data_IF_093425316094
#
_entry.id   IF_093425316094
#
_cell.length_a   1.000
_cell.length_b   1.000
_cell.length_c   1.000
_cell.angle_alpha   90.00
_cell.angle_beta   90.00
_cell.angle_gamma   90.00
#
_symmetry.space_group_name_H-M   'P 1'
#
loop_
_entity.id
_entity.type
_entity.pdbx_description
1 polymer ?
#
# COMPACT_ATOMS: atom_id res chain seq x y z
N UNK A 1 -12.38 -19.80 8.38
CA UNK A 1 -12.60 -19.42 9.49
C UNK A 1 -11.81 -18.14 9.67
N UNK A 2 -11.83 -16.50 9.53
CA UNK A 2 -11.00 -15.50 9.71
C UNK A 2 -10.54 -15.80 11.21
N UNK A 3 -9.64 -15.47 11.61
CA UNK A 3 -8.70 -15.60 12.84
C UNK A 3 -8.79 -14.06 13.06
N UNK A 4 -9.39 -14.06 14.43
CA UNK A 4 -9.48 -12.83 15.12
C UNK A 4 -8.42 -11.98 15.20
N UNK A 5 -7.89 -10.52 15.33
CA UNK A 5 -7.08 -9.82 15.50
C UNK A 5 -6.19 -10.42 16.98
N UNK A 6 -7.24 -10.80 18.25
CA UNK A 6 -6.44 -10.82 19.45
C UNK A 6 -5.87 -11.80 19.49
N UNK A 7 -5.99 -13.18 18.34
CA UNK A 7 -5.72 -14.84 17.98
C UNK A 7 -4.13 -14.63 18.23
N UNK A 8 -3.19 -13.57 17.73
CA UNK A 8 -1.68 -13.52 17.69
C UNK A 8 -0.92 -12.98 18.77
N UNK A 9 -1.76 -12.53 19.48
CA UNK A 9 -1.25 -11.84 20.96
C UNK A 9 -2.04 -12.54 22.34
N UNK A 10 -2.72 -13.96 22.34
CA UNK A 10 -2.81 -14.43 23.66
C UNK A 10 -1.84 -15.26 24.43
N UNK A 11 -2.16 -14.93 24.81
CA UNK A 11 -1.02 -15.73 26.34
C UNK A 11 -1.84 -17.39 26.32
N UNK A 12 -2.59 -17.51 26.20
CA UNK A 12 -3.09 -19.33 26.16
C UNK A 12 -3.73 -19.81 24.43
N UNK A 13 -2.61 -19.95 24.24
CA UNK A 13 -2.27 -20.45 23.00
C UNK A 13 -2.07 -20.13 21.56
N UNK A 14 -1.95 -18.72 21.38
CA UNK A 14 -1.62 -17.76 20.11
C UNK A 14 -1.07 -18.34 19.00
N UNK A 15 0.01 -19.39 19.78
CA UNK A 15 1.45 -19.37 18.47
C UNK A 15 1.34 -21.06 18.05
N UNK A 16 0.25 -21.49 18.27
CA UNK A 16 -0.30 -23.00 17.99
C UNK A 16 -1.71 -23.61 17.28
N UNK A 17 -1.64 -23.72 15.78
CA UNK A 17 -3.03 -23.84 15.32
C UNK A 17 -3.78 -25.07 16.13
N UNK A 18 -2.80 -26.17 16.20
CA UNK A 18 -3.48 -27.13 17.02
C UNK A 18 -4.28 -27.49 17.88
N UNK A 19 -3.30 -26.33 19.17
CA UNK A 19 -3.89 -25.90 20.39
C UNK A 19 -5.36 -25.54 20.63
N UNK A 20 -5.56 -24.30 19.34
CA UNK A 20 -6.89 -23.65 19.47
C UNK A 20 -7.69 -24.62 18.92
N UNK A 21 -7.29 -25.40 18.02
CA UNK A 21 -8.82 -26.23 17.75
C UNK A 21 -9.65 -27.41 18.67
N UNK A 22 -8.21 -27.64 19.96
CA UNK A 22 -9.08 -28.50 20.90
C UNK A 22 -9.70 -27.58 21.73
N UNK A 23 -9.27 -26.48 22.24
CA UNK A 23 -10.07 -25.80 22.94
C UNK A 23 -11.57 -25.22 22.45
N UNK A 24 -11.86 -24.66 21.15
CA UNK A 24 -12.67 -24.00 20.70
C UNK A 24 -12.69 -25.00 19.38
N UNK A 25 -13.36 -26.16 19.21
CA UNK A 25 -13.54 -27.01 17.78
C UNK A 25 -14.83 -26.69 16.98
N UNK A 26 -15.11 -25.67 17.42
CA UNK A 26 -16.35 -24.78 16.54
C UNK A 26 -15.50 -23.47 16.01
N UNK A 27 -14.64 -23.09 16.83
CA UNK A 27 -14.69 -21.51 17.17
C UNK A 27 -15.11 -20.88 17.63
N UNK A 28 -14.41 -19.72 17.87
CA UNK A 28 -15.46 -18.60 18.64
C UNK A 28 -16.60 -17.64 18.06
N UNK A 29 -17.56 -17.44 18.25
CA UNK A 29 -18.97 -16.84 17.82
C UNK A 29 -18.79 -15.33 17.76
N UNK A 30 -18.07 -14.46 17.03
CA UNK A 30 -17.63 -12.97 17.36
C UNK A 30 -16.38 -12.21 17.05
N UNK A 31 -16.12 -11.27 17.12
CA UNK A 31 -15.09 -10.40 17.32
C UNK A 31 -13.92 -10.82 18.00
N UNK A 32 -14.12 -11.11 19.13
CA UNK A 32 -13.24 -10.66 20.40
C UNK A 32 -13.50 -12.45 20.82
N UNK A 33 -12.25 -12.81 21.58
CA UNK A 33 -12.33 -13.60 22.65
C UNK A 33 -12.49 -13.11 23.80
N UNK A 34 -13.53 -14.40 24.32
CA UNK A 34 -13.90 -14.38 26.16
C UNK A 34 -12.78 -14.90 26.77
N UNK A 35 -11.72 -15.16 26.53
CA UNK A 35 -10.36 -15.71 26.78
C UNK A 35 -9.11 -15.04 26.95
N UNK A 36 -9.30 -14.30 25.86
CA UNK A 36 -8.45 -13.42 25.66
C UNK A 36 -7.40 -12.69 26.85
N UNK A 37 -6.31 -12.55 26.68
CA UNK A 37 -5.02 -12.19 27.72
C UNK A 37 -4.09 -12.37 27.34
N UNK A 38 -3.77 -10.69 26.93
CA UNK A 38 -2.65 -10.29 26.29
C UNK A 38 -1.16 -11.55 26.78
N UNK A 39 -0.25 -11.75 25.83
CA UNK A 39 1.02 -12.16 26.75
C UNK A 39 1.87 -10.81 27.29
N UNK A 40 1.94 -10.77 28.10
CA UNK A 40 2.93 -9.73 28.27
C UNK A 40 4.51 -10.22 27.45
N UNK A 41 4.58 -10.93 27.32
CA UNK A 41 5.85 -11.72 26.36
C UNK A 41 5.63 -11.72 24.82
N UNK A 42 4.26 -11.42 24.02
CA UNK A 42 4.24 -11.22 22.74
C UNK A 42 4.98 -10.06 22.55
N UNK A 43 5.99 -10.52 21.28
CA UNK A 43 6.85 -9.71 20.87
C UNK A 43 6.19 -8.98 19.65
N UNK A 44 5.86 -7.54 19.62
CA UNK A 44 5.78 -6.80 18.41
C UNK A 44 6.08 -7.68 17.42
N UNK A 45 5.71 -8.30 15.81
CA UNK A 45 6.20 -8.49 15.17
C UNK A 45 7.48 -7.82 14.28
N UNK A 46 8.24 -7.67 14.59
CA UNK A 46 9.29 -6.55 14.05
C UNK A 46 9.11 -6.82 12.20
N UNK A 47 8.55 -5.56 12.11
CA UNK A 47 8.58 -6.04 10.65
C UNK A 47 9.85 -5.08 9.45
N UNK A 48 10.06 -6.62 8.92
CA UNK A 48 11.29 -6.88 8.25
C UNK A 48 11.61 -5.60 7.59
N UNK A 49 10.55 -4.63 7.02
CA UNK A 49 10.95 -3.47 6.27
C UNK A 49 9.97 -2.56 6.99
N UNK A 50 10.55 -1.49 6.82
CA UNK A 50 9.19 -0.26 7.40
C UNK A 50 8.28 -0.19 6.11
N UNK A 51 6.98 0.00 7.04
CA UNK A 51 5.76 0.59 6.09
C UNK A 51 6.23 1.37 4.68
N UNK A 52 5.19 1.07 3.60
CA UNK A 52 5.72 1.92 2.35
C UNK A 52 6.88 1.70 1.88
N UNK A 53 8.23 1.34 2.87
CA UNK A 53 9.74 1.20 1.88
C UNK A 53 10.35 0.33 1.86
N UNK A 54 11.18 0.26 1.05
CA UNK A 54 12.16 -1.49 0.76
C UNK A 54 13.27 -1.08 0.38
N UNK A 55 14.34 -2.06 1.37
CA UNK A 55 15.87 -2.00 1.01
C UNK A 55 15.82 -2.79 0.07
N UNK A 56 16.70 -1.91 -0.93
CA UNK A 56 17.50 -2.35 -2.06
C UNK A 56 18.56 -2.14 -2.68
N UNK A 57 19.55 -3.16 -2.52
CA UNK A 57 21.57 -3.13 -2.15
C UNK A 57 21.46 -1.91 -1.02
N UNK A 58 20.86 -2.01 0.16
CA UNK A 58 21.21 -1.86 1.54
C UNK A 58 20.60 -0.36 1.07
N UNK A 59 20.35 0.71 0.17
CA UNK A 59 19.67 1.59 0.78
C UNK A 59 17.54 1.33 0.45
N UNK A 60 17.63 2.10 1.21
CA UNK A 60 15.81 2.32 1.85
C UNK A 60 15.34 2.97 0.23
N UNK A 61 14.17 2.77 0.00
CA UNK A 61 13.82 3.03 -1.61
C UNK A 61 12.49 3.01 -1.17
N UNK A 62 11.86 4.34 -1.15
CA UNK A 62 10.13 4.70 -0.65
C UNK A 62 9.52 3.98 -2.22
N UNK A 63 8.56 3.16 -2.18
CA UNK A 63 7.60 3.20 -3.01
C UNK A 63 6.65 3.58 -3.52
N UNK A 64 6.32 4.51 -4.75
CA UNK A 64 5.20 5.41 -4.76
C UNK A 64 4.42 4.69 -4.49
N UNK A 65 3.05 5.10 -4.03
CA UNK A 65 1.98 4.88 -3.15
C UNK A 65 0.94 3.85 -4.20
N UNK A 66 0.75 2.88 -3.65
CA UNK A 66 -0.20 2.17 -4.63
C UNK A 66 -1.55 2.85 -5.16
N UNK A 67 -1.79 3.53 -6.60
CA UNK A 67 -2.46 3.77 -7.18
C UNK A 67 -3.49 2.68 -7.27
N UNK A 68 -4.75 3.14 -7.16
CA UNK A 68 -5.93 2.61 -7.73
C UNK A 68 -6.00 2.40 -9.02
N UNK A 69 -7.00 1.39 -9.95
CA UNK A 69 -7.13 1.25 -10.83
C UNK A 69 -7.61 2.42 -11.64
N UNK A 70 -8.60 3.06 -11.06
CA UNK A 70 -9.24 4.30 -11.38
C UNK A 70 -8.45 5.43 -11.50
N UNK A 71 -7.54 5.60 -10.37
CA UNK A 71 -6.61 6.53 -10.89
C UNK A 71 -5.58 6.26 -11.93
N UNK A 72 -4.72 5.18 -11.89
CA UNK A 72 -4.35 5.02 -13.13
C UNK A 72 -4.78 4.97 -14.57
N UNK A 73 -5.90 4.64 -14.37
CA UNK A 73 -6.70 5.05 -15.78
C UNK A 73 -6.78 6.77 -15.99
N UNK A 74 -6.64 7.46 -15.12
CA UNK A 74 -6.80 8.92 -14.86
C UNK A 74 -5.75 9.54 -15.49
N UNK A 75 -4.79 9.25 -14.99
CA UNK A 75 -2.87 8.99 -15.37
C UNK A 75 -3.33 9.04 -16.64
N UNK A 76 -3.17 7.70 -17.08
CA UNK A 76 -2.95 7.58 -18.64
C UNK A 76 -4.27 8.06 -19.65
N UNK A 77 -5.13 8.79 -18.91
CA UNK A 77 -5.99 9.93 -20.27
C UNK A 77 -6.03 11.21 -20.20
N UNK A 78 -5.14 11.50 -18.91
CA UNK A 78 -5.07 12.88 -18.56
C UNK A 78 -3.66 13.27 -18.52
N UNK A 79 -2.53 12.71 -18.51
CA UNK A 79 -1.13 13.37 -18.51
C UNK A 79 -0.48 13.50 -20.01
N UNK A 80 0.13 14.47 -20.07
CA UNK A 80 0.89 14.49 -21.37
C UNK A 80 1.56 14.05 -21.38
N UNK A 81 2.45 13.10 -21.35
CA UNK A 81 3.40 11.87 -21.17
C UNK A 81 2.83 10.75 -22.41
N UNK A 82 0.92 10.21 -22.19
CA UNK A 82 0.22 9.44 -22.55
C UNK A 82 -0.72 10.25 -23.84
N UNK A 83 -1.39 11.56 -23.60
CA UNK A 83 -2.35 11.96 -24.42
C UNK A 83 -0.95 12.55 -25.64
N UNK A 84 -0.18 13.84 -25.21
CA UNK A 84 0.70 14.23 -26.20
C UNK A 84 0.04 15.61 -25.79
N UNK A 85 -1.32 15.70 -24.98
CA UNK A 85 -1.72 17.19 -24.81
C UNK A 85 -1.93 17.66 -23.14
N UNK A 86 -2.01 18.91 -23.16
CA UNK A 86 -2.07 19.69 -21.87
C UNK A 86 -3.43 19.00 -21.24
N UNK A 87 -3.23 18.71 -20.10
CA UNK A 87 -4.93 18.51 -19.37
C UNK A 87 -5.84 19.53 -19.54
N UNK A 88 -5.60 20.81 -19.05
CA UNK A 88 -5.76 22.41 -18.84
C UNK A 88 -6.58 23.35 -20.10
N UNK A 89 -5.93 23.06 -20.66
CA UNK A 89 -5.92 24.08 -22.32
C UNK A 89 -5.95 23.23 -23.56
N UNK A 90 -5.33 21.60 -23.70
CA UNK A 90 -5.81 20.46 -24.93
C UNK A 90 -3.77 21.46 -25.61
N UNK A 91 -3.50 22.51 -25.34
CA UNK A 91 -2.15 22.50 -26.39
C UNK A 91 -1.60 21.36 -26.44
N UNK A 92 -1.00 21.20 -27.89
CA UNK A 92 0.24 19.63 -28.12
C UNK A 92 1.20 19.81 -27.74
N UNK A 93 1.99 18.89 -26.88
CA UNK A 93 3.05 18.71 -27.12
C UNK A 93 4.22 18.84 -28.01
N UNK A 94 4.91 18.82 -28.41
CA UNK A 94 6.24 18.53 -29.27
C UNK A 94 6.51 16.90 -28.65
N UNK A 95 6.40 15.93 -29.66
CA UNK A 95 6.54 14.68 -29.43
C UNK A 95 8.19 14.36 -29.25
N UNK A 96 9.09 15.67 -29.03
CA UNK A 96 10.54 14.70 -29.21
C UNK A 96 10.80 14.49 -27.93
N UNK A 97 9.72 12.97 -27.70
CA UNK A 97 10.08 12.33 -26.05
C UNK A 97 11.18 11.64 -25.15
N UNK A 98 12.20 11.67 -26.17
CA UNK A 98 12.94 10.63 -25.71
C UNK A 98 14.07 11.35 -24.32
N UNK A 99 13.66 12.88 -24.12
CA UNK A 99 14.60 12.96 -23.03
C UNK A 99 14.10 14.31 -22.31
N UNK A 100 12.54 14.33 -22.07
CA UNK A 100 11.88 15.01 -22.00
C UNK A 100 11.16 14.51 -20.12
N UNK A 101 12.17 15.23 -19.62
CA UNK A 101 11.76 15.27 -17.67
C UNK A 101 10.26 16.08 -17.31
N UNK A 102 10.44 16.75 -17.62
CA UNK A 102 9.03 18.05 -17.41
C UNK A 102 8.31 18.44 -18.46
N UNK A 103 6.73 18.20 -17.83
CA UNK A 103 5.53 18.49 -19.01
C UNK A 103 5.51 20.10 -18.67
N UNK A 104 5.55 21.04 -18.59
CA UNK A 104 5.06 22.23 -18.13
C UNK A 104 4.71 23.03 -19.45
N UNK A 105 3.30 22.88 -19.46
CA UNK A 105 2.45 23.91 -20.01
C UNK A 105 2.94 25.12 -20.80
N UNK A 106 3.55 25.92 -22.00
CA UNK A 106 3.81 26.90 -22.00
C UNK A 106 2.45 28.30 -22.10
N UNK A 107 1.49 27.65 -22.80
CA UNK A 107 -0.30 27.92 -23.05
C UNK A 107 -0.63 28.91 -21.63
N UNK A 108 -0.82 27.86 -20.84
CA UNK A 108 -1.45 27.67 -19.86
C UNK A 108 -1.05 27.56 -17.75
N UNK A 109 0.41 27.70 -18.30
CA UNK A 109 1.58 27.33 -17.32
C UNK A 109 0.70 26.51 -16.21
N UNK A 110 0.26 25.52 -16.73
CA UNK A 110 0.01 23.86 -16.12
C UNK A 110 1.40 23.78 -16.05
N UNK A 111 2.00 23.00 -14.43
CA UNK A 111 2.99 21.99 -14.34
C UNK A 111 2.75 20.89 -14.37
N UNK A 112 3.61 20.15 -14.41
CA UNK A 112 3.79 18.27 -13.63
C UNK A 112 4.48 18.66 -12.38
N UNK A 113 3.88 18.22 -11.47
CA UNK A 113 4.38 18.67 -9.92
C UNK A 113 4.65 16.90 -9.61
N UNK A 114 4.75 15.92 -10.81
CA UNK A 114 5.08 14.45 -10.56
C UNK A 114 6.64 14.51 -10.47
N UNK A 115 7.00 14.40 -8.85
CA UNK A 115 8.92 13.85 -8.55
C UNK A 115 8.40 12.70 -7.90
#
# INVERSE_FOLDING_TARGET
>A
MPKILECDRCLFYSHNPHLICAVYPSGVEGNNCLDFREDPNAETEELWQPDGATYYNEELIFQPPMLTPEQQIEILNTHPMFTGFCPQCGAEFERDYISRVHWDCSECGWKDDSI
#
